data_IF_032194962981
#
_entry.id   IF_032194962981
#
_cell.length_a   1.000
_cell.length_b   1.000
_cell.length_c   1.000
_cell.angle_alpha   90.00
_cell.angle_beta   90.00
_cell.angle_gamma   90.00
#
_symmetry.space_group_name_H-M   'P 1'
#
loop_
_entity.id
_entity.type
_entity.pdbx_description
1 polymer ?
#
# COMPACT_ATOMS: atom_id res chain seq x y z
N UNK A 1 -1.26 -1.30 -16.99
CA UNK A 1 -1.75 -0.10 -16.36
C UNK A 1 -0.56 0.48 -15.50
N UNK A 2 -0.55 1.47 -16.06
CA UNK A 2 0.83 2.12 -15.38
C UNK A 2 0.21 2.52 -13.68
N UNK A 3 1.36 2.45 -12.71
CA UNK A 3 0.89 2.98 -11.21
C UNK A 3 0.54 4.42 -11.53
N UNK A 4 -0.37 4.96 -11.62
CA UNK A 4 -0.96 6.20 -11.53
C UNK A 4 -1.64 6.64 -10.37
N UNK A 5 -0.95 8.07 -9.94
CA UNK A 5 -1.38 8.79 -8.56
C UNK A 5 -2.91 9.05 -8.75
N UNK A 6 -3.59 9.09 -9.72
CA UNK A 6 -4.83 9.43 -9.66
C UNK A 6 -6.12 8.21 -9.59
N UNK A 7 -5.64 6.89 -9.58
CA UNK A 7 -5.68 5.43 -9.60
C UNK A 7 -5.96 5.25 -8.06
N UNK A 8 -4.51 5.64 -7.45
CA UNK A 8 -4.64 5.57 -5.96
C UNK A 8 -5.42 6.75 -5.55
N UNK A 9 -5.75 8.05 -5.81
CA UNK A 9 -6.31 8.70 -5.06
C UNK A 9 -7.69 8.31 -5.46
N UNK A 10 -7.74 8.03 -6.24
CA UNK A 10 -9.38 7.31 -6.83
C UNK A 10 -10.12 5.78 -5.49
N UNK A 11 -8.55 4.91 -5.28
CA UNK A 11 -9.01 4.44 -4.68
C UNK A 11 -9.04 4.43 -3.22
N UNK A 12 -8.73 5.51 -2.71
CA UNK A 12 -8.10 5.74 -1.15
C UNK A 12 -9.53 7.29 -0.97
N UNK A 13 -10.14 7.66 -1.86
CA UNK A 13 -11.25 7.97 -1.77
C UNK A 13 -12.63 6.85 -1.43
N UNK A 14 -12.37 6.17 -2.44
CA UNK A 14 -13.31 4.73 -2.52
C UNK A 14 -13.63 3.99 -0.37
N UNK A 15 -12.01 4.63 -0.44
CA UNK A 15 -12.38 3.51 1.34
C UNK A 15 -12.44 4.41 2.24
N UNK A 16 -13.10 5.86 1.72
CA UNK A 16 -13.30 6.63 3.03
C UNK A 16 -11.53 7.17 3.44
N UNK A 17 -10.83 7.32 2.94
CA UNK A 17 -9.20 7.86 3.22
C UNK A 17 -9.58 9.28 3.64
N UNK A 18 -8.46 9.27 4.49
CA UNK A 18 -8.35 11.11 4.94
C UNK A 18 -7.23 11.33 4.13
N UNK A 19 -7.28 12.43 3.48
CA UNK A 19 -5.83 12.54 2.46
C UNK A 19 -5.35 14.16 2.66
N UNK A 20 -4.51 14.65 2.89
CA UNK A 20 -3.52 15.64 3.17
C UNK A 20 -2.86 15.71 2.27
N UNK A 21 -1.79 17.18 1.92
CA UNK A 21 -0.63 17.83 1.14
C UNK A 21 0.20 18.18 2.55
N UNK A 22 1.25 17.07 2.72
CA UNK A 22 2.38 17.66 3.40
C UNK A 22 3.46 19.09 2.82
N UNK A 23 3.70 19.90 3.84
CA UNK A 23 5.00 20.96 3.57
C UNK A 23 5.93 20.30 2.53
N UNK A 24 6.56 19.25 2.74
CA UNK A 24 7.18 18.81 1.43
C UNK A 24 6.47 18.61 0.31
N UNK A 25 5.53 18.54 -0.24
CA UNK A 25 4.57 18.01 -1.35
C UNK A 25 4.13 16.63 -1.21
N UNK A 26 4.56 15.74 -0.16
CA UNK A 26 4.41 14.42 -0.20
C UNK A 26 3.06 14.08 0.11
N UNK A 27 2.04 13.46 -0.52
CA UNK A 27 0.59 13.32 0.51
C UNK A 27 0.48 12.10 1.01
N UNK A 28 0.51 12.76 2.56
CA UNK A 28 -0.01 11.36 3.20
C UNK A 28 -1.81 11.30 3.25
N UNK A 29 -1.81 10.31 3.70
CA UNK A 29 -3.56 9.33 4.04
C UNK A 29 -3.23 8.43 4.89
N UNK A 30 -4.85 8.06 5.85
CA UNK A 30 -5.20 7.53 6.76
C UNK A 30 -6.22 6.79 6.53
N UNK A 31 -6.34 6.24 6.53
CA UNK A 31 -8.11 4.82 6.78
C UNK A 31 -7.80 4.21 8.11
N UNK A 32 -9.11 4.15 8.11
CA UNK A 32 -9.25 2.85 9.70
C UNK A 32 -10.92 1.90 8.88
N UNK A 33 -10.40 0.75 9.05
CA UNK A 33 -11.48 -0.36 9.00
C UNK A 33 -11.85 -0.81 10.34
N UNK A 34 -13.43 -1.24 10.29
CA UNK A 34 -13.71 -2.04 11.65
C UNK A 34 -14.49 -3.08 10.89
N UNK A 35 -14.54 -3.90 11.07
CA UNK A 35 -15.01 -5.69 11.07
C UNK A 35 -15.43 -5.96 12.64
N UNK A 36 -16.67 -7.10 12.47
CA UNK A 36 -17.61 -7.41 13.88
C UNK A 36 -15.87 -8.37 14.84
N UNK A 37 -15.13 -9.13 13.67
CA UNK A 37 -14.14 -9.00 14.71
C UNK A 37 -12.87 -9.13 14.64
N UNK A 38 -12.57 -7.51 14.62
CA UNK A 38 -11.21 -6.82 14.04
C UNK A 38 -11.30 -5.39 14.07
N UNK A 39 -10.30 -4.50 13.95
CA UNK A 39 -10.14 -3.45 13.37
C UNK A 39 -8.60 -3.42 12.92
N UNK A 40 -8.58 -2.57 11.67
CA UNK A 40 -7.17 -2.01 11.51
C UNK A 40 -7.28 -0.32 11.16
N UNK A 41 -6.21 0.32 11.44
CA UNK A 41 -5.73 1.59 11.29
C UNK A 41 -4.29 1.45 10.48
N UNK A 42 -4.56 2.47 9.01
CA UNK A 42 -3.18 2.13 8.53
C UNK A 42 -3.14 4.28 7.79
N UNK A 43 -1.32 4.41 8.03
CA UNK A 43 -1.52 5.44 7.73
C UNK A 43 -0.10 5.68 6.54
N UNK A 44 0.05 6.58 5.40
CA UNK A 44 0.46 6.28 4.58
C UNK A 44 1.40 7.77 3.89
N UNK A 45 2.66 7.68 3.70
CA UNK A 45 3.12 8.83 2.53
C UNK A 45 3.20 8.42 1.35
N UNK A 46 3.03 9.19 0.32
CA UNK A 46 2.87 8.71 -0.98
C UNK A 46 3.78 10.24 -1.35
N UNK A 47 5.30 9.47 -1.72
CA UNK A 47 5.95 10.68 -2.61
C UNK A 47 5.92 10.63 -4.25
N UNK A 48 6.18 11.65 -5.01
CA UNK A 48 5.97 11.83 -6.68
C UNK A 48 7.52 11.90 -7.03
N UNK A 49 8.23 11.15 -8.49
CA UNK A 49 9.08 11.42 -8.84
C UNK A 49 8.88 12.62 -9.74
N UNK A 50 10.11 13.28 -10.08
CA UNK A 50 9.71 14.48 -11.32
C UNK A 50 9.05 14.33 -12.34
N UNK A 51 8.54 13.44 -12.91
CA UNK A 51 7.67 13.26 -13.70
C UNK A 51 6.07 13.20 -12.92
N UNK A 52 5.77 13.30 -11.54
CA UNK A 52 4.78 13.12 -10.90
C UNK A 52 4.32 12.04 -10.69
N UNK A 53 5.08 10.73 -11.26
CA UNK A 53 4.42 9.39 -10.51
C UNK A 53 4.63 8.87 -9.25
N UNK A 54 4.17 7.85 -9.00
CA UNK A 54 4.77 7.53 -8.01
C UNK A 54 6.04 6.54 -7.45
N UNK A 55 7.01 7.34 -6.91
CA UNK A 55 7.97 6.87 -6.56
C UNK A 55 8.26 5.84 -5.20
N UNK A 56 7.38 6.55 -4.33
CA UNK A 56 7.48 5.71 -2.97
C UNK A 56 6.28 5.71 -2.40
N UNK A 57 5.80 4.84 -1.50
CA UNK A 57 4.83 4.40 -0.81
C UNK A 57 5.39 4.30 0.48
N UNK A 58 5.28 5.27 1.66
CA UNK A 58 5.69 4.37 3.00
C UNK A 58 4.85 4.18 3.73
N UNK A 59 4.26 2.86 4.35
CA UNK A 59 2.91 2.51 4.92
C UNK A 59 3.19 1.97 6.38
N UNK A 60 2.51 2.49 7.36
CA UNK A 60 2.53 1.84 8.54
C UNK A 60 1.32 1.52 9.43
N UNK A 61 0.76 0.46 10.04
CA UNK A 61 -0.36 0.05 10.11
C UNK A 61 -0.61 -0.93 11.84
N UNK A 62 -1.50 -0.75 12.44
CA UNK A 62 -2.08 -1.25 13.51
C UNK A 62 -3.51 -2.15 13.25
N UNK A 63 -3.49 -3.44 13.73
CA UNK A 63 -4.57 -4.18 13.61
C UNK A 63 -4.80 -4.89 15.31
N UNK A 64 -5.99 -5.14 15.33
CA UNK A 64 -6.60 -5.98 16.40
C UNK A 64 -7.46 -7.00 15.86
N UNK A 65 -7.53 -8.44 16.20
CA UNK A 65 -8.75 -9.71 16.20
C UNK A 65 -8.80 -9.64 17.01
N UNK A 66 -9.75 -10.20 17.10
CA UNK A 66 -10.47 -11.11 18.13
C UNK A 66 -11.05 -12.65 17.47
N UNK A 67 -10.61 -13.02 16.24
CA UNK A 67 -10.77 -14.29 15.12
C UNK A 67 -10.16 -15.44 16.01
N UNK A 68 -9.49 -15.27 16.82
CA UNK A 68 -8.98 -16.57 17.35
C UNK A 68 -9.88 -17.13 18.93
N UNK A 69 -10.56 -16.26 19.14
CA UNK A 69 -11.83 -16.02 20.58
C UNK A 69 -10.96 -15.43 21.63
N UNK A 70 -9.28 -15.01 20.97
CA UNK A 70 -8.57 -13.97 22.56
C UNK A 70 -8.29 -12.71 21.30
N UNK A 71 -7.86 -11.69 22.29
CA UNK A 71 -7.45 -10.11 21.74
C UNK A 71 -5.61 -10.15 21.08
N UNK A 72 -5.80 -10.56 19.84
CA UNK A 72 -4.57 -10.43 19.43
C UNK A 72 -4.27 -9.25 18.66
N UNK A 73 -3.32 -8.27 18.66
CA UNK A 73 -3.14 -7.13 18.31
C UNK A 73 -1.59 -7.15 17.27
N UNK A 74 -1.22 -6.30 16.51
CA UNK A 74 0.20 -5.66 16.04
C UNK A 74 -0.05 -4.63 15.06
N UNK A 75 1.48 -4.56 14.87
CA UNK A 75 1.57 -3.53 14.09
C UNK A 75 2.46 -3.82 12.86
N UNK A 76 2.91 -3.30 11.58
CA UNK A 76 3.49 -3.62 10.74
C UNK A 76 4.06 -1.86 10.06
N UNK A 77 4.71 -2.38 9.27
CA UNK A 77 5.39 -1.39 8.55
C UNK A 77 6.14 -1.97 6.98
N UNK A 78 5.42 -0.43 5.99
CA UNK A 78 5.99 -1.25 4.31
C UNK A 78 6.56 -0.22 4.04
N UNK A 79 7.61 -0.58 2.93
CA UNK A 79 7.93 0.77 2.14
C UNK A 79 7.63 0.15 0.45
N UNK A 80 6.90 0.58 -0.45
CA UNK A 80 6.72 0.52 -1.75
C UNK A 80 7.66 1.13 -2.86
N UNK A 81 8.67 0.85 -3.44
CA UNK A 81 9.78 1.62 -4.27
C UNK A 81 9.52 1.50 -5.61
N UNK A 82 8.92 2.47 -6.34
CA UNK A 82 8.25 2.16 -7.77
C UNK A 82 9.21 2.94 -8.73
N UNK A 83 10.28 2.16 -9.92
CA UNK A 83 11.22 3.32 -10.89
C UNK A 83 10.81 2.00 -11.96
N UNK A 84 11.71 2.78 -12.90
CA UNK A 84 11.85 2.10 -14.73
C UNK A 84 10.29 2.01 -14.96
N UNK A 85 9.67 2.64 -15.43
CA UNK A 85 7.93 3.14 -15.17
C UNK A 85 8.28 3.17 -17.29
N UNK A 86 7.59 1.95 -17.55
CA UNK A 86 7.27 1.73 -19.07
C UNK A 86 8.60 0.66 -19.53
N UNK A 87 9.70 0.75 -19.07
CA UNK A 87 10.70 0.10 -19.26
C UNK A 87 10.15 -1.59 -19.42
N UNK A 88 10.45 -2.36 -20.58
CA UNK A 88 9.84 -3.56 -20.80
C UNK A 88 10.44 -4.91 -19.84
N UNK A 89 9.57 -5.12 -19.47
CA UNK A 89 10.57 -6.27 -18.80
C UNK A 89 10.49 -7.97 -19.32
N UNK A 90 11.83 -8.43 -19.25
CA UNK A 90 12.08 -9.53 -19.70
C UNK A 90 11.48 -10.76 -18.54
N UNK A 91 10.79 -11.53 -19.02
CA UNK A 91 10.35 -12.28 -17.79
C UNK A 91 10.69 -13.35 -18.49
N UNK A 92 11.92 -14.89 -18.25
CA UNK A 92 12.21 -16.03 -18.30
C UNK A 92 11.87 -16.92 -17.48
N UNK A 93 10.81 -18.27 -17.81
CA UNK A 93 10.74 -19.35 -17.30
C UNK A 93 11.78 -19.61 -16.55
N UNK A 94 11.89 -19.94 -15.10
CA UNK A 94 12.57 -20.92 -14.35
C UNK A 94 13.39 -22.45 -14.89
N UNK A 95 13.99 -22.81 -15.15
CA UNK A 95 14.78 -23.95 -15.53
C UNK A 95 14.36 -24.86 -14.72
N UNK A 96 13.95 -25.27 -13.60
CA UNK A 96 13.69 -26.07 -12.70
C UNK A 96 12.43 -26.13 -11.85
N UNK A 97 10.94 -26.51 -12.45
CA UNK A 97 9.84 -26.32 -12.15
C UNK A 97 9.91 -27.87 -11.28
N UNK A 98 9.52 -27.61 -9.85
CA UNK A 98 9.70 -28.43 -8.91
C UNK A 98 7.90 -28.65 -9.04
N UNK A 99 7.49 -29.42 -9.41
CA UNK A 99 6.02 -30.43 -9.29
C UNK A 99 5.57 -30.30 -8.07
N UNK A 100 4.85 -29.33 -7.26
CA UNK A 100 4.24 -29.64 -6.00
C UNK A 100 3.44 -30.56 -6.21
N UNK A 101 4.24 -31.67 -5.16
CA UNK A 101 2.98 -33.04 -5.63
C UNK A 101 1.63 -33.01 -4.66
#
# INVERSE_FOLDING_TARGET
MTPDPATLFKALKSANATTAENSDGTLHFEYAAKSKDGSSAMSGDVTLDADGRIAKVALAGRWQSTAKGRLDTGTFTATLELFDYGVKVKVKRPADVVKAK
#
